data_IF_126717215200
#
_entry.id   IF_126717215200
#
_cell.length_a   1.000
_cell.length_b   1.000
_cell.length_c   1.000
_cell.angle_alpha   90.00
_cell.angle_beta   90.00
_cell.angle_gamma   90.00
#
_symmetry.space_group_name_H-M   'P 1'
#
loop_
_entity.id
_entity.type
_entity.pdbx_description
1 polymer ?
#
# COMPACT_ATOMS: atom_id res chain seq x y z
N UNK A 1 -29.78 10.50 18.86
CA UNK A 1 -28.43 10.47 19.65
C UNK A 1 -28.10 8.77 18.84
N UNK A 2 -27.74 8.28 17.96
CA UNK A 2 -27.70 7.04 17.72
C UNK A 2 -26.84 7.02 16.92
N UNK A 3 -25.78 6.25 16.53
CA UNK A 3 -25.00 5.23 17.27
C UNK A 3 -23.28 5.53 16.76
N UNK A 4 -22.33 5.96 17.48
CA UNK A 4 -21.26 5.18 17.12
C UNK A 4 -20.81 4.20 16.59
N UNK A 5 -21.05 3.73 15.79
CA UNK A 5 -20.53 2.45 15.42
C UNK A 5 -19.51 2.73 14.55
N UNK A 6 -18.50 2.25 15.65
CA UNK A 6 -17.20 1.83 15.90
C UNK A 6 -16.80 0.74 14.71
N UNK A 7 -16.65 1.28 12.79
CA UNK A 7 -15.91 0.34 12.17
C UNK A 7 -14.93 1.11 12.22
N UNK A 8 -13.99 0.59 12.74
CA UNK A 8 -12.16 0.86 12.23
C UNK A 8 -12.22 0.13 10.81
N UNK A 9 -12.90 0.05 10.05
CA UNK A 9 -12.17 -0.24 8.72
C UNK A 9 -10.99 0.05 8.56
N UNK A 10 -10.25 -1.00 8.30
CA UNK A 10 -9.27 -1.38 8.11
C UNK A 10 -8.74 -0.33 7.25
N UNK A 11 -7.77 0.92 7.61
CA UNK A 11 -7.13 1.95 6.68
C UNK A 11 -6.48 1.40 5.84
N UNK A 12 -6.99 0.88 4.50
CA UNK A 12 -6.90 0.32 3.07
C UNK A 12 -6.08 1.08 2.56
N UNK A 13 -5.56 2.17 2.62
CA UNK A 13 -5.59 3.47 2.14
C UNK A 13 -3.93 2.80 2.21
N UNK A 14 -3.44 2.56 0.86
CA UNK A 14 -1.81 2.06 0.10
C UNK A 14 -0.91 3.10 1.38
N UNK A 15 0.09 2.62 1.74
CA UNK A 15 0.97 3.30 2.41
C UNK A 15 1.50 4.19 1.34
N UNK A 16 2.11 5.23 2.05
CA UNK A 16 3.04 6.41 1.52
C UNK A 16 4.00 5.93 1.16
N UNK A 17 4.68 6.22 -0.23
CA UNK A 17 6.03 5.65 -0.61
C UNK A 17 6.93 6.79 0.48
N UNK A 18 8.35 6.21 1.36
CA UNK A 18 8.91 6.63 2.04
C UNK A 18 10.14 7.62 1.24
N UNK A 19 9.92 7.50 -0.02
CA UNK A 19 11.10 7.74 -1.13
C UNK A 19 10.33 9.50 -1.81
N UNK A 20 9.47 9.33 -2.48
CA UNK A 20 8.25 10.14 -3.38
C UNK A 20 7.85 10.88 -2.31
N UNK A 21 6.73 9.83 -1.13
CA UNK A 21 5.96 10.97 -0.99
C UNK A 21 4.26 10.77 -1.46
N UNK A 22 4.19 9.99 -2.66
CA UNK A 22 3.28 9.40 -3.44
C UNK A 22 2.78 7.94 -2.85
N UNK A 23 1.37 7.86 -2.72
CA UNK A 23 0.30 6.86 -2.42
C UNK A 23 1.05 5.40 -3.35
N UNK A 24 1.43 4.22 -2.83
CA UNK A 24 2.08 3.53 -3.49
C UNK A 24 0.73 2.46 -4.40
N UNK A 25 1.26 1.73 -5.06
CA UNK A 25 -0.16 0.70 -5.67
C UNK A 25 0.56 -0.87 -5.14
N UNK A 26 -0.78 -1.37 -5.26
CA UNK A 26 -0.06 -3.07 -4.95
C UNK A 26 -0.37 -3.62 -6.44
N UNK A 27 0.60 -4.24 -6.97
CA UNK A 27 1.31 -5.99 -7.55
C UNK A 27 0.48 -6.71 -7.35
N UNK A 28 0.08 -7.42 -7.77
CA UNK A 28 -0.76 -9.01 -7.35
C UNK A 28 0.24 -9.67 -8.74
N UNK A 29 1.16 -10.51 -8.08
CA UNK A 29 2.05 -11.40 -8.59
C UNK A 29 1.37 -13.11 -9.48
N UNK A 30 1.86 -13.32 -10.59
CA UNK A 30 1.36 -14.67 -10.68
C UNK A 30 0.96 -15.07 -9.69
N UNK A 31 1.66 -15.52 -8.73
CA UNK A 31 1.94 -16.69 -7.54
C UNK A 31 0.80 -16.34 -6.17
N UNK A 32 0.17 -15.09 -7.01
CA UNK A 32 -0.81 -14.74 -5.83
C UNK A 32 -0.25 -13.92 -4.70
N UNK A 33 1.32 -13.43 -4.85
CA UNK A 33 1.90 -13.10 -3.86
C UNK A 33 1.50 -11.20 -4.01
N UNK A 34 0.78 -10.17 -3.04
CA UNK A 34 0.72 -9.07 -3.15
C UNK A 34 1.77 -8.41 -1.94
N UNK A 35 2.28 -7.07 -3.21
CA UNK A 35 3.78 -6.73 -2.62
C UNK A 35 3.22 -4.92 -2.94
N UNK A 36 3.31 -4.26 -2.11
CA UNK A 36 3.01 -2.47 -2.41
C UNK A 36 4.77 -1.92 -3.15
N UNK A 37 4.10 -1.59 -4.46
CA UNK A 37 5.24 -0.77 -5.20
C UNK A 37 4.87 0.53 -5.79
N UNK A 38 6.29 1.71 -5.47
CA UNK A 38 5.57 3.17 -5.71
C UNK A 38 5.57 2.78 -7.12
N UNK A 39 4.53 3.17 -8.30
CA UNK A 39 4.24 3.31 -9.34
C UNK A 39 5.23 4.22 -10.19
N UNK A 40 5.74 5.63 -9.28
CA UNK A 40 6.17 6.54 -9.91
C UNK A 40 7.86 6.60 -9.43
N UNK A 41 8.56 6.04 -8.66
CA UNK A 41 10.12 5.83 -8.15
C UNK A 41 10.37 4.61 -8.43
N UNK A 42 9.67 3.52 -8.60
CA UNK A 42 9.86 2.09 -8.03
C UNK A 42 10.63 1.41 -7.22
N UNK A 43 10.06 1.87 -5.65
CA UNK A 43 10.47 2.19 -4.33
C UNK A 43 9.03 0.94 -3.68
N UNK A 44 9.60 -0.31 -3.01
CA UNK A 44 10.71 -0.88 -2.60
C UNK A 44 10.90 -2.25 -3.52
N UNK A 45 11.78 -1.85 -4.50
CA UNK A 45 12.90 -2.77 -5.16
C UNK A 45 13.17 -3.11 -4.13
N UNK A 46 13.46 -4.61 -3.54
CA UNK A 46 14.19 -5.12 -2.80
C UNK A 46 15.11 -6.42 -3.37
N UNK A 47 15.31 -5.88 -4.78
CA UNK A 47 16.06 -5.98 -5.72
C UNK A 47 17.47 -5.42 -5.22
N UNK A 48 18.07 -4.55 -4.07
CA UNK A 48 19.46 -4.40 -3.99
C UNK A 48 20.34 -5.63 -3.51
N UNK A 49 20.31 -6.29 -5.10
CA UNK A 49 21.67 -7.28 -5.07
C UNK A 49 21.98 -7.96 -6.26
#
# INVERSE_FOLDING_TARGET
MEEESKAEADDERPPICPACGVTMGIIVDEDGTTRYVCLECGFPDETTR
#
